data_IF_846513488076
#
_entry.id   IF_846513488076
#
_cell.length_a   1.000
_cell.length_b   1.000
_cell.length_c   1.000
_cell.angle_alpha   90.00
_cell.angle_beta   90.00
_cell.angle_gamma   90.00
#
_symmetry.space_group_name_H-M   'P 1'
#
loop_
_entity.id
_entity.type
_entity.pdbx_description
1 polymer ?
#
# COMPACT_ATOMS: atom_id res chain seq x y z
N UNK A 1 -3.77 20.88 -1.21
CA UNK A 1 -2.77 20.53 -0.76
C UNK A 1 -1.74 20.17 -1.63
N UNK A 2 -2.46 19.04 -2.44
CA UNK A 2 -1.64 18.55 -3.65
C UNK A 2 -1.25 19.15 -4.89
N UNK A 3 -1.15 20.35 -5.05
CA UNK A 3 -0.78 21.47 -5.59
C UNK A 3 0.41 22.01 -5.11
N UNK A 4 0.35 22.21 -3.46
CA UNK A 4 1.16 22.69 -2.85
C UNK A 4 2.92 21.65 -2.50
N UNK A 5 2.45 20.32 -2.34
CA UNK A 5 3.26 19.30 -2.78
C UNK A 5 4.23 19.23 -4.21
N UNK A 6 3.15 19.22 -5.09
CA UNK A 6 3.79 19.43 -6.97
C UNK A 6 5.05 20.55 -7.21
N UNK A 7 4.58 21.71 -6.21
CA UNK A 7 4.97 23.15 -6.63
C UNK A 7 6.79 22.74 -5.93
N UNK A 8 6.46 22.18 -4.67
CA UNK A 8 7.85 22.03 -4.15
C UNK A 8 8.99 21.00 -4.58
N UNK A 9 8.26 20.20 -5.10
CA UNK A 9 9.07 18.69 -5.58
C UNK A 9 9.48 19.41 -7.19
N UNK A 10 8.99 20.28 -8.03
CA UNK A 10 9.38 20.52 -9.08
C UNK A 10 10.37 21.76 -8.63
N UNK A 11 10.23 22.12 -7.51
CA UNK A 11 11.14 22.94 -7.22
C UNK A 11 12.68 23.15 -6.74
N UNK A 12 12.59 21.54 -5.72
CA UNK A 12 13.59 21.21 -5.19
C UNK A 12 14.04 20.45 -6.73
N UNK A 13 13.52 19.92 -7.82
CA UNK A 13 14.24 19.19 -8.65
C UNK A 13 15.07 20.04 -9.85
N UNK A 14 14.35 21.34 -9.75
CA UNK A 14 14.79 22.64 -10.54
C UNK A 14 16.45 22.80 -9.91
N UNK A 15 16.42 23.17 -8.32
CA UNK A 15 17.62 23.31 -7.78
C UNK A 15 19.05 22.44 -8.01
N UNK A 16 18.35 20.95 -7.61
CA UNK A 16 19.39 20.08 -8.10
C UNK A 16 19.79 19.87 -9.39
N UNK A 17 18.86 20.08 -10.52
CA UNK A 17 19.41 20.07 -11.95
C UNK A 17 20.45 21.35 -12.01
N UNK A 18 19.99 22.24 -11.59
CA UNK A 18 20.92 23.18 -12.03
C UNK A 18 22.16 22.93 -10.86
N UNK A 19 22.19 22.60 -9.98
CA UNK A 19 23.42 22.39 -9.15
C UNK A 19 24.40 21.39 -9.57
N UNK A 20 23.89 20.12 -10.50
CA UNK A 20 24.29 19.05 -11.19
C UNK A 20 24.70 17.54 -10.70
N UNK A 21 23.41 17.54 -9.49
CA UNK A 21 23.76 16.31 -8.53
C UNK A 21 22.62 15.25 -9.50
N UNK A 22 23.75 14.24 -9.43
CA UNK A 22 23.09 13.19 -10.47
C UNK A 22 21.85 12.41 -9.94
N UNK A 23 22.05 12.99 -8.58
CA UNK A 23 20.68 11.83 -7.69
C UNK A 23 19.20 12.57 -7.16
N UNK A 24 19.04 13.88 -7.94
CA UNK A 24 17.36 14.51 -8.19
C UNK A 24 16.64 13.28 -8.26
N UNK A 25 16.82 11.96 -9.68
CA UNK A 25 15.83 11.47 -9.43
C UNK A 25 15.42 10.54 -8.39
N UNK A 26 16.16 10.15 -7.61
CA UNK A 26 15.75 9.58 -6.22
C UNK A 26 15.11 10.14 -5.16
N UNK A 27 14.72 11.79 -5.10
CA UNK A 27 13.81 12.16 -4.04
C UNK A 27 12.75 12.60 -5.06
N UNK A 28 12.60 12.56 -6.22
CA UNK A 28 11.59 12.50 -6.86
C UNK A 28 10.86 11.10 -6.86
N UNK A 29 11.46 10.21 -7.09
CA UNK A 29 10.77 8.92 -6.95
C UNK A 29 10.62 8.41 -5.18
N UNK A 30 11.40 8.60 -4.60
CA UNK A 30 11.46 7.94 -3.11
C UNK A 30 9.81 8.16 -2.57
N UNK A 31 9.33 9.61 -3.14
CA UNK A 31 7.55 9.64 -1.97
C UNK A 31 6.90 8.41 -3.16
N UNK A 32 7.42 8.18 -4.01
CA UNK A 32 6.53 7.71 -5.18
C UNK A 32 6.48 6.14 -4.76
N UNK A 33 7.18 5.64 -4.29
CA UNK A 33 6.99 4.27 -3.99
C UNK A 33 6.15 3.87 -3.28
N UNK A 34 5.52 4.21 -1.85
CA UNK A 34 4.50 3.79 -1.15
C UNK A 34 3.09 3.00 -2.01
N UNK A 35 2.90 4.32 -3.75
CA UNK A 35 1.71 3.94 -4.18
C UNK A 35 1.64 2.58 -4.56
N UNK A 36 3.44 2.26 -5.20
CA UNK A 36 3.35 0.81 -5.73
C UNK A 36 3.21 -0.15 -4.71
N UNK A 37 3.46 -0.28 -3.68
CA UNK A 37 3.55 -1.28 -2.60
C UNK A 37 1.97 -1.44 -1.77
N UNK A 38 1.16 -1.18 -2.21
CA UNK A 38 -0.17 -1.17 -1.47
C UNK A 38 -1.06 -3.00 -1.93
N UNK A 39 -0.39 -3.69 -0.77
CA UNK A 39 -0.81 -5.74 -1.30
C UNK A 39 -2.61 -5.70 -1.37
N UNK A 40 -3.28 -5.86 -2.17
CA UNK A 40 -4.45 -5.77 -1.96
C UNK A 40 -4.93 -6.63 -0.98
N UNK A 41 -5.60 -5.99 -0.09
CA UNK A 41 -6.68 -6.16 1.37
C UNK A 41 -6.93 -7.62 0.81
N UNK A 42 -6.41 -9.21 1.02
CA UNK A 42 -7.38 -9.95 1.01
C UNK A 42 -8.39 -10.21 1.92
N UNK A 43 -9.42 -10.36 1.39
CA UNK A 43 -10.57 -11.16 2.60
C UNK A 43 -10.49 -12.23 3.16
N UNK A 44 -10.93 -11.93 4.61
CA UNK A 44 -10.89 -13.13 4.79
C UNK A 44 -12.00 -13.60 5.45
N UNK A 45 -12.69 -14.94 5.50
CA UNK A 45 -13.96 -15.97 6.07
C UNK A 45 -14.06 -16.60 7.13
N UNK A 46 -14.82 -16.56 7.85
CA UNK A 46 -15.17 -17.59 8.79
C UNK A 46 -15.93 -18.71 8.66
N UNK A 47 -14.92 -19.83 8.60
CA UNK A 47 -15.78 -21.48 7.93
C UNK A 47 -17.12 -21.61 8.66
N UNK A 48 -17.22 -21.19 9.95
CA UNK A 48 -18.13 -21.87 10.92
C UNK A 48 -19.28 -20.63 11.34
N UNK A 49 -19.71 -19.45 11.18
CA UNK A 49 -20.48 -18.44 11.21
C UNK A 49 -20.21 -17.51 9.79
N UNK A 50 -19.68 -17.74 8.75
CA UNK A 50 -20.03 -17.25 8.07
C UNK A 50 -19.38 -15.31 7.33
N UNK A 51 -18.87 -15.14 8.92
CA UNK A 51 -18.60 -13.58 9.25
C UNK A 51 -17.29 -13.54 8.23
N UNK A 52 -16.88 -12.29 7.66
CA UNK A 52 -16.02 -11.66 6.84
C UNK A 52 -15.40 -10.47 6.55
N UNK A 53 -14.48 -10.36 6.66
CA UNK A 53 -13.48 -9.19 6.70
C UNK A 53 -12.05 -8.91 6.30
N UNK A 54 -11.76 -7.36 6.03
CA UNK A 54 -10.44 -7.06 5.64
C UNK A 54 -9.58 -6.79 6.51
N UNK A 55 -9.82 -7.07 7.67
CA UNK A 55 -8.64 -6.40 8.29
C UNK A 55 -7.14 -7.57 8.85
N UNK A 56 -7.14 -7.30 10.05
CA UNK A 56 -5.72 -7.93 9.96
C UNK A 56 -5.55 -9.05 10.80
N UNK A 57 -6.85 -9.09 12.02
CA UNK A 57 -7.19 -10.20 12.48
C UNK A 57 -7.23 -11.47 11.92
N UNK A 58 -6.72 -12.75 12.31
CA UNK A 58 -6.79 -13.80 11.98
C UNK A 58 -7.46 -15.24 13.04
N UNK A 59 -7.98 -14.94 13.35
CA UNK A 59 -9.25 -15.02 14.76
C UNK A 59 -10.67 -14.14 14.39
N UNK A 60 -11.87 -15.27 13.90
CA UNK A 60 -13.32 -14.63 14.31
C UNK A 60 -13.40 -14.02 15.67
N UNK A 61 -13.86 -13.29 15.99
CA UNK A 61 -14.54 -12.35 17.00
C UNK A 61 -16.08 -13.09 17.51
N UNK A 62 -16.35 -13.98 17.41
CA UNK A 62 -17.47 -14.71 17.63
C UNK A 62 -17.43 -16.06 17.97
N UNK A 63 -17.02 -16.37 17.13
CA UNK A 63 -16.52 -18.17 17.38
C UNK A 63 -15.36 -18.48 17.54
N UNK A 64 -14.16 -17.85 17.67
CA UNK A 64 -12.71 -18.39 17.79
C UNK A 64 -12.03 -18.89 16.61
N UNK A 65 -13.07 -19.21 15.79
CA UNK A 65 -12.16 -20.27 14.62
C UNK A 65 -11.22 -18.99 13.76
N UNK A 66 -10.15 -20.11 12.84
CA UNK A 66 -9.49 -19.18 12.36
C UNK A 66 -9.72 -18.51 11.08
N UNK A 67 -9.42 -17.48 10.86
CA UNK A 67 -9.75 -16.96 9.43
C UNK A 67 -9.22 -17.61 8.18
N UNK A 68 -10.18 -17.79 7.27
CA UNK A 68 -9.37 -18.75 5.88
C UNK A 68 -9.36 -17.46 4.91
N UNK A 69 -9.02 -17.21 4.14
CA UNK A 69 -8.94 -16.74 2.36
C UNK A 69 -10.47 -16.89 1.50
N UNK A 70 -11.01 -15.74 1.57
CA UNK A 70 -12.37 -15.84 0.56
C UNK A 70 -11.71 -16.03 -1.17
N UNK A 71 -10.23 -15.73 -0.96
CA UNK A 71 -10.13 -15.72 -2.09
C UNK A 71 -9.46 -17.41 -2.36
N UNK A 72 -10.43 -18.34 -2.91
CA UNK A 72 -9.85 -19.65 -3.61
C UNK A 72 -8.85 -20.08 -4.36
N UNK A 73 -7.75 -20.26 -3.88
CA UNK A 73 -6.85 -21.02 -4.69
C UNK A 73 -6.82 -21.07 -6.13
N UNK A 74 -5.97 -20.18 -6.64
CA UNK A 74 -5.55 -20.33 -7.99
C UNK A 74 -4.14 -20.39 -7.65
N UNK A 75 -3.29 -21.28 -7.40
CA UNK A 75 -2.03 -21.69 -7.38
C UNK A 75 -2.03 -22.08 -8.74
N UNK A 76 -1.37 -21.52 -9.85
CA UNK A 76 -1.04 -22.27 -11.44
C UNK A 76 0.52 -22.04 -11.52
#
# INVERSE_FOLDING_TARGET
MSLLLLAGSLLVTAVCYLLGLPFFFLFLFVPLLPLFGRRPVRVKRCPTCGWETAGREDFCPWDGSRLTPADGQRDE
#
